data_IF_929883145247
#
_entry.id   IF_929883145247
#
_cell.length_a   1.000
_cell.length_b   1.000
_cell.length_c   1.000
_cell.angle_alpha   90.00
_cell.angle_beta   90.00
_cell.angle_gamma   90.00
#
_symmetry.space_group_name_H-M   'P 1'
#
loop_
_entity.id
_entity.type
_entity.pdbx_description
1 polymer ?
#
# COMPACT_ATOMS: atom_id res chain seq x y z
N UNK A 1 -15.00 -0.34 0.33
CA UNK A 1 -15.09 1.18 0.01
C UNK A 1 -13.68 1.76 0.57
N UNK A 2 -12.67 2.51 -0.80
CA UNK A 2 -11.12 2.35 -0.63
C UNK A 2 -10.74 3.55 0.83
N UNK A 3 -11.79 4.06 0.67
CA UNK A 3 -11.47 5.49 1.35
C UNK A 3 -10.30 6.71 1.55
N UNK A 4 -10.03 7.06 0.08
CA UNK A 4 -9.12 8.06 -0.53
C UNK A 4 -9.78 9.66 0.47
N UNK A 5 -8.94 10.05 0.09
CA UNK A 5 -9.16 11.14 0.75
C UNK A 5 -8.11 12.40 0.46
N UNK A 6 -8.92 13.46 0.12
CA UNK A 6 -7.44 14.65 -0.44
C UNK A 6 -6.61 15.07 0.88
N UNK A 7 -5.75 15.54 0.49
CA UNK A 7 -4.53 16.16 1.84
C UNK A 7 -5.35 17.29 2.46
N UNK A 8 -5.84 17.63 3.30
CA UNK A 8 -6.57 18.90 3.97
C UNK A 8 -5.09 19.88 4.03
N UNK A 9 -5.25 20.68 3.26
CA UNK A 9 -4.14 21.80 3.21
C UNK A 9 -4.51 23.06 4.11
N UNK A 10 -6.17 22.82 4.50
CA UNK A 10 -6.23 24.08 5.61
C UNK A 10 -7.20 23.29 6.40
N UNK A 11 -7.05 24.02 7.66
CA UNK A 11 -7.81 23.57 8.88
C UNK A 11 -7.12 22.45 9.68
N UNK A 12 -6.13 22.11 9.46
CA UNK A 12 -5.23 21.54 10.35
C UNK A 12 -5.44 21.24 11.48
N UNK A 13 -5.34 22.13 12.51
CA UNK A 13 -5.72 22.66 13.75
C UNK A 13 -7.17 22.01 14.10
N UNK A 14 -8.00 22.35 13.44
CA UNK A 14 -9.27 21.71 13.47
C UNK A 14 -9.30 20.56 13.18
N UNK A 15 -8.72 19.68 12.62
CA UNK A 15 -8.89 17.91 12.42
C UNK A 15 -8.06 17.77 13.71
N UNK A 16 -7.18 18.18 13.98
CA UNK A 16 -6.78 17.53 15.13
C UNK A 16 -7.35 18.05 16.27
N UNK A 17 -8.31 19.14 16.70
CA UNK A 17 -8.98 19.72 17.79
C UNK A 17 -10.42 18.50 17.75
N UNK A 18 -10.92 18.09 16.93
CA UNK A 18 -12.05 17.23 16.56
C UNK A 18 -11.58 15.86 16.84
N UNK A 19 -10.58 15.40 16.30
CA UNK A 19 -10.06 13.99 17.14
C UNK A 19 -9.55 13.81 18.50
N UNK A 20 -9.47 15.24 19.65
CA UNK A 20 -8.67 14.94 20.34
C UNK A 20 -10.09 14.82 21.51
N UNK A 21 -11.02 15.61 20.96
CA UNK A 21 -12.57 15.48 21.16
C UNK A 21 -13.39 14.54 21.02
N UNK A 22 -13.03 13.85 20.39
CA UNK A 22 -13.57 12.01 20.23
C UNK A 22 -12.48 11.04 20.91
N UNK A 23 -11.79 11.33 21.44
CA UNK A 23 -10.87 10.67 22.07
C UNK A 23 -9.78 9.61 21.27
N UNK A 24 -9.22 10.38 20.40
CA UNK A 24 -8.17 9.99 19.27
C UNK A 24 -6.84 10.02 20.19
N UNK A 25 -6.29 8.72 20.72
CA UNK A 25 -5.07 9.31 21.16
C UNK A 25 -3.82 9.53 19.86
N UNK A 26 -3.01 10.65 19.64
CA UNK A 26 -2.43 11.11 18.38
C UNK A 26 -0.67 10.60 19.01
N UNK A 27 -0.71 10.23 20.25
CA UNK A 27 0.98 9.79 20.65
C UNK A 27 1.31 8.34 19.59
N UNK A 28 2.13 8.42 19.03
CA UNK A 28 2.65 7.02 17.95
C UNK A 28 1.39 6.90 16.92
N UNK A 29 0.89 7.71 16.21
CA UNK A 29 0.52 8.08 15.37
C UNK A 29 1.32 8.80 14.24
N UNK A 30 1.57 8.16 13.13
CA UNK A 30 2.84 8.77 12.39
C UNK A 30 1.87 10.00 11.31
N UNK A 31 2.73 11.26 11.65
CA UNK A 31 2.32 12.44 11.32
C UNK A 31 1.31 13.56 11.71
N UNK A 32 1.41 12.85 13.08
CA UNK A 32 1.40 13.83 14.31
C UNK A 32 2.63 14.02 15.02
N UNK A 33 2.57 15.33 15.69
CA UNK A 33 3.41 15.56 16.58
C UNK A 33 2.76 16.74 17.56
N UNK A 34 3.76 16.51 18.70
CA UNK A 34 3.74 17.93 19.82
C UNK A 34 4.37 18.79 19.51
N UNK A 35 4.28 20.13 19.90
CA UNK A 35 4.64 21.17 19.76
C UNK A 35 5.40 21.38 21.54
N UNK A 36 6.77 21.34 20.94
CA UNK A 36 7.63 21.23 22.69
C UNK A 36 7.16 22.57 23.57
N UNK A 37 6.91 23.51 22.90
CA UNK A 37 6.93 25.07 23.56
C UNK A 37 5.07 25.05 24.12
N UNK A 38 4.51 24.75 23.34
CA UNK A 38 3.29 24.78 23.61
C UNK A 38 2.30 23.68 24.17
N UNK A 39 2.71 22.41 24.11
CA UNK A 39 2.24 21.29 24.46
C UNK A 39 0.95 20.98 22.94
N UNK A 40 0.53 21.90 22.40
CA UNK A 40 -0.20 21.81 21.62
C UNK A 40 0.06 20.27 20.26
N UNK A 41 -1.11 19.42 19.66
CA UNK A 41 -0.57 18.33 18.55
C UNK A 41 -0.90 19.11 17.24
N UNK A 42 -0.63 18.63 16.50
CA UNK A 42 -0.17 18.90 15.13
C UNK A 42 -0.14 17.76 14.14
N UNK A 43 -1.18 17.92 13.18
CA UNK A 43 -0.91 17.44 11.96
C UNK A 43 0.03 17.66 10.82
N UNK A 44 1.12 16.91 10.31
CA UNK A 44 1.93 17.45 9.24
C UNK A 44 1.81 16.65 8.02
N UNK A 45 1.23 17.48 6.88
CA UNK A 45 1.23 16.93 5.92
C UNK A 45 1.51 18.07 4.90
N UNK A 46 2.57 16.97 3.83
CA UNK A 46 3.58 18.38 3.18
C UNK A 46 2.67 18.32 1.35
N UNK A 47 2.39 19.32 1.37
CA UNK A 47 1.67 19.49 -0.33
C UNK A 47 0.16 18.81 -0.57
N UNK A 48 -0.17 19.22 -1.56
CA UNK A 48 -1.83 18.76 -1.84
C UNK A 48 -1.65 17.51 -2.55
N UNK A 49 -2.88 16.58 -2.89
CA UNK A 49 -2.58 15.50 -3.18
C UNK A 49 -3.81 14.09 -2.62
N UNK A 50 -3.21 12.54 -2.41
CA UNK A 50 -4.22 11.58 -2.21
C UNK A 50 -3.75 11.04 -1.33
N UNK A 51 -4.42 11.04 0.12
CA UNK A 51 -4.25 10.19 1.25
C UNK A 51 -4.21 8.51 1.21
N UNK A 52 -3.53 7.67 0.90
CA UNK A 52 -3.80 6.31 0.44
C UNK A 52 -3.52 5.02 1.94
N UNK A 53 -4.74 4.88 2.42
CA UNK A 53 -4.44 4.41 3.68
C UNK A 53 -3.80 2.82 3.53
N UNK A 54 -2.50 2.29 4.04
CA UNK A 54 -2.33 0.83 3.99
C UNK A 54 -2.59 0.01 5.21
N UNK A 55 -3.72 -0.60 4.72
CA UNK A 55 -3.93 -1.68 5.29
C UNK A 55 -3.81 -2.79 5.53
N UNK A 56 -3.83 -4.01 7.04
CA UNK A 56 -3.42 -5.02 7.48
C UNK A 56 -4.28 -5.97 7.23
N UNK A 57 -4.06 -7.41 7.24
CA UNK A 57 -5.22 -8.13 7.42
C UNK A 57 -6.54 -8.44 7.82
N UNK A 58 -6.42 -7.34 9.17
CA UNK A 58 -7.74 -7.11 9.77
C UNK A 58 -8.68 -5.94 8.87
N UNK A 59 -8.19 -5.37 8.41
CA UNK A 59 -8.70 -4.16 7.55
C UNK A 59 -8.48 -2.93 8.03
N UNK A 60 -7.16 -2.20 9.05
CA UNK A 60 -6.87 -1.73 9.77
C UNK A 60 -5.84 -0.52 9.64
N UNK A 61 -5.97 0.41 9.47
CA UNK A 61 -4.74 1.62 8.89
C UNK A 61 -3.43 1.05 10.06
N UNK A 62 -2.31 0.48 9.20
CA UNK A 62 -1.28 0.72 9.67
C UNK A 62 -0.10 2.23 9.43
N UNK A 63 -0.32 2.46 7.79
CA UNK A 63 0.24 3.62 7.55
C UNK A 63 -0.75 4.35 6.46
N UNK A 64 -0.41 5.53 5.86
CA UNK A 64 -1.05 6.63 5.23
C UNK A 64 0.27 6.79 3.99
N UNK A 65 -0.07 6.38 3.51
CA UNK A 65 1.14 7.07 1.97
C UNK A 65 0.01 7.93 0.70
N UNK A 66 1.12 9.12 0.62
CA UNK A 66 0.51 10.33 0.07
C UNK A 66 0.57 10.55 -1.29
N UNK A 67 0.12 10.10 -2.04
CA UNK A 67 0.48 10.45 -3.80
C UNK A 67 -0.14 12.30 -4.02
N UNK A 68 1.20 12.95 -4.44
CA UNK A 68 1.55 14.60 -4.73
C UNK A 68 0.81 14.38 -5.98
N UNK A 69 0.31 15.55 -5.74
CA UNK A 69 -0.72 16.27 -6.97
C UNK A 69 0.58 16.90 -8.23
N UNK A 70 1.54 17.36 -7.20
CA UNK A 70 2.66 18.34 -8.18
C UNK A 70 3.50 17.00 -7.78
N UNK A 71 5.02 16.63 -8.85
CA UNK A 71 5.99 15.77 -8.34
C UNK A 71 6.98 16.61 -8.47
N UNK A 72 7.99 16.98 -7.83
CA UNK A 72 9.38 17.51 -7.50
C UNK A 72 10.16 16.68 -7.15
N UNK A 73 10.19 16.00 -6.21
CA UNK A 73 11.34 15.12 -6.14
C UNK A 73 10.96 13.69 -5.99
N UNK A 74 9.47 13.44 -5.17
CA UNK A 74 8.85 12.41 -4.90
C UNK A 74 7.21 12.15 -5.68
N UNK A 75 6.67 11.42 -5.95
CA UNK A 75 5.70 11.09 -6.11
C UNK A 75 4.18 10.83 -5.05
N UNK A 76 5.09 9.83 -4.36
CA UNK A 76 4.36 9.27 -2.74
C UNK A 76 5.80 9.67 -2.21
N UNK A 77 5.03 9.93 -1.02
CA UNK A 77 5.80 9.93 0.64
C UNK A 77 4.71 9.22 1.74
N UNK A 78 5.46 8.96 2.59
CA UNK A 78 4.71 8.03 4.06
C UNK A 78 4.28 8.65 4.44
N UNK A 79 2.96 9.37 5.32
CA UNK A 79 3.07 10.01 6.38
C UNK A 79 3.81 9.93 7.58
N UNK A 80 4.44 10.36 8.09
CA UNK A 80 5.53 10.70 9.42
C UNK A 80 6.03 12.09 9.77
N UNK A 81 6.17 11.96 11.24
CA UNK A 81 6.80 13.03 11.68
C UNK A 81 7.56 12.61 12.89
N UNK A 82 8.72 11.42 12.21
CA UNK A 82 10.16 11.18 12.97
C UNK A 82 10.88 11.78 13.93
N UNK A 83 11.11 12.85 13.08
CA UNK A 83 12.12 14.05 13.79
C UNK A 83 11.56 15.00 14.50
N UNK A 84 10.24 14.89 14.80
CA UNK A 84 9.61 15.48 15.55
C UNK A 84 9.27 15.18 17.00
N UNK A 85 8.96 16.29 17.87
CA UNK A 85 9.16 16.08 19.62
C UNK A 85 7.49 14.75 20.02
N UNK A 86 7.77 13.56 20.53
CA UNK A 86 6.39 12.95 20.55
C UNK A 86 6.21 12.74 19.26
N UNK A 87 6.90 12.93 17.91
CA UNK A 87 6.89 12.43 16.36
C UNK A 87 7.03 10.84 16.53
N UNK A 88 6.63 9.96 15.48
CA UNK A 88 6.46 8.48 14.97
C UNK A 88 6.67 8.51 13.86
N UNK A 89 7.95 7.30 13.45
CA UNK A 89 7.92 7.43 12.63
C UNK A 89 7.42 6.28 11.39
N UNK A 90 6.59 6.50 10.20
CA UNK A 90 5.45 5.63 9.63
C UNK A 90 6.55 3.97 9.56
N UNK A 91 5.38 2.90 9.30
CA UNK A 91 5.76 1.85 9.21
C UNK A 91 5.73 1.32 7.54
N UNK A 92 6.73 0.69 7.29
CA UNK A 92 6.73 0.54 6.05
C UNK A 92 5.70 -1.14 6.36
N UNK A 93 4.65 -0.99 5.30
CA UNK A 93 4.14 -2.74 5.56
C UNK A 93 2.87 -2.84 4.82
N UNK A 94 3.13 -3.61 4.30
CA UNK A 94 2.32 -4.64 3.46
C UNK A 94 0.98 -4.19 2.91
N UNK A 95 0.41 -3.87 2.03
CA UNK A 95 -1.24 -3.41 1.68
C UNK A 95 -1.96 -4.67 1.44
N UNK A 96 -3.14 -4.92 1.91
CA UNK A 96 -3.89 -6.07 1.82
C UNK A 96 -5.30 -5.34 1.62
N UNK A 97 -5.94 -6.56 0.13
CA UNK A 97 -6.95 -5.85 0.32
C UNK A 97 -7.95 -7.12 -0.64
N UNK A 98 -9.10 -7.27 -0.34
CA UNK A 98 -9.79 -8.41 -0.35
C UNK A 98 -8.83 -9.50 -0.72
N UNK A 99 -8.42 -9.59 0.57
CA UNK A 99 -8.10 -10.97 1.44
C UNK A 99 -8.21 -11.52 2.52
N UNK A 100 -8.62 -12.76 2.23
CA UNK A 100 -9.39 -13.28 3.23
C UNK A 100 -8.62 -15.07 4.58
N UNK A 101 -9.38 -15.23 5.31
CA UNK A 101 -8.62 -16.43 5.61
C UNK A 101 -9.52 -17.28 4.82
N UNK A 102 -8.83 -18.87 4.61
CA UNK A 102 -8.72 -19.63 3.80
C UNK A 102 -8.84 -19.69 2.18
N UNK A 103 -8.26 -18.23 1.56
CA UNK A 103 -7.81 -17.72 0.31
C UNK A 103 -6.63 -18.51 -0.03
N UNK A 104 -6.87 -19.34 -1.28
CA UNK A 104 -5.69 -20.27 -1.60
C UNK A 104 -4.70 -19.69 -2.40
N UNK A 105 -5.04 -18.49 -3.37
CA UNK A 105 -4.32 -17.50 -3.99
C UNK A 105 -4.58 -16.26 -3.87
N UNK A 106 -3.11 -15.62 -4.27
CA UNK A 106 -3.61 -13.82 -4.04
C UNK A 106 -2.17 -13.32 -4.48
N UNK A 107 -2.87 -11.92 -5.28
CA UNK A 107 -1.70 -11.29 -6.20
C UNK A 107 -1.01 -10.26 -5.35
N UNK A 108 0.37 -10.69 -5.54
CA UNK A 108 1.05 -9.66 -5.16
C UNK A 108 1.81 -8.97 -6.19
N UNK A 109 1.60 -7.22 -6.06
CA UNK A 109 1.71 -6.03 -7.00
C UNK A 109 2.42 -4.81 -6.27
N UNK A 110 3.17 -4.29 -7.10
CA UNK A 110 3.53 -2.81 -6.78
C UNK A 110 2.56 -1.26 -6.32
N UNK A 111 2.98 -1.37 -5.27
CA UNK A 111 1.59 0.09 -4.71
C UNK A 111 0.46 -0.43 -4.25
N UNK A 112 -0.13 0.66 -3.43
CA UNK A 112 -1.17 0.61 -2.80
C UNK A 112 -2.40 0.61 -3.97
N UNK A 113 -2.62 2.12 -4.65
CA UNK A 113 -2.99 2.60 -5.46
C UNK A 113 -3.80 0.86 -6.70
N UNK A 114 -2.39 0.59 -6.77
CA UNK A 114 -2.78 -0.41 -8.14
C UNK A 114 -3.55 -1.44 -7.12
N UNK A 115 -3.31 -1.98 -6.27
CA UNK A 115 -3.82 -3.08 -5.77
C UNK A 115 -5.20 -2.75 -5.69
N UNK A 116 -5.55 -2.15 -5.07
CA UNK A 116 -6.98 -1.22 -4.59
C UNK A 116 -7.68 -1.42 -5.99
N UNK A 117 -7.06 -0.73 -7.27
CA UNK A 117 -7.90 -0.28 -8.52
C UNK A 117 -7.98 -1.96 -9.06
N UNK A 118 -7.24 -2.85 -8.92
CA UNK A 118 -7.18 -4.17 -9.85
C UNK A 118 -7.99 -5.11 -9.16
N UNK A 119 -7.75 -4.87 -7.91
CA UNK A 119 -9.21 -5.58 -6.91
C UNK A 119 -10.81 -5.13 -6.94
N UNK A 120 -10.59 -4.03 -7.21
CA UNK A 120 -11.95 -3.45 -7.76
C UNK A 120 -12.41 -3.34 -8.95
N UNK A 121 -11.79 -3.56 -9.97
CA UNK A 121 -11.97 -3.99 -11.40
C UNK A 121 -12.59 -5.67 -11.68
N UNK A 122 -12.10 -6.62 -11.08
CA UNK A 122 -11.87 -7.56 -10.44
C UNK A 122 -12.89 -8.51 -9.64
N UNK A 123 -14.01 -7.48 -8.93
CA UNK A 123 -14.68 -7.59 -8.08
C UNK A 123 -16.24 -8.45 -9.22
N UNK A 124 -16.40 -9.53 -8.54
CA UNK A 124 -17.73 -10.48 -9.68
C UNK A 124 -17.31 -10.87 -10.91
N UNK A 125 -15.74 -11.11 -11.03
CA UNK A 125 -15.31 -11.78 -12.03
C UNK A 125 -14.92 -13.27 -12.02
N UNK A 126 -14.38 -14.15 -12.79
CA UNK A 126 -13.93 -15.09 -12.33
C UNK A 126 -12.55 -14.68 -12.44
N UNK A 127 -11.85 -13.95 -11.85
CA UNK A 127 -10.45 -13.68 -11.63
C UNK A 127 -10.45 -12.88 -10.33
N UNK A 128 -11.70 -12.88 -9.61
CA UNK A 128 -11.40 -12.23 -8.40
C UNK A 128 -10.50 -13.04 -7.60
N UNK A 129 -9.58 -12.24 -7.08
CA UNK A 129 -8.82 -12.68 -5.65
C UNK A 129 -8.41 -11.33 -5.09
N UNK A 130 -7.70 -11.49 -4.08
CA UNK A 130 -6.72 -10.85 -3.12
C UNK A 130 -5.73 -10.01 -3.38
N UNK A 131 -5.41 -9.00 -3.54
CA UNK A 131 -4.10 -8.36 -3.52
C UNK A 131 -3.15 -8.17 -2.30
N UNK A 132 -2.31 -8.36 -2.24
CA UNK A 132 -0.87 -7.71 -1.82
C UNK A 132 -0.29 -6.68 -2.35
N UNK A 133 -0.45 -5.47 -2.01
CA UNK A 133 0.49 -4.14 -2.77
C UNK A 133 1.70 -3.88 -1.48
N UNK A 134 2.79 -3.88 -2.62
CA UNK A 134 4.14 -3.43 -1.59
C UNK A 134 4.17 -1.67 -2.09
N UNK A 135 5.02 -1.05 -0.63
CA UNK A 135 4.94 0.13 -1.61
C UNK A 135 6.10 0.88 -1.92
N UNK A 136 5.86 0.49 -3.31
CA UNK A 136 8.03 0.45 -4.10
C UNK A 136 8.26 -0.62 -4.23
N UNK A 137 9.27 -0.77 -5.27
CA UNK A 137 10.47 -2.05 -5.19
C UNK A 137 11.46 -1.11 -5.89
N UNK A 138 12.59 -2.19 -4.87
CA UNK A 138 12.52 -3.11 -4.13
C UNK A 138 11.77 -3.25 -2.50
N UNK A 139 10.80 -3.74 -2.32
CA UNK A 139 10.12 -4.02 -0.78
C UNK A 139 10.55 -4.96 -0.43
N UNK A 140 11.69 -5.76 0.08
CA UNK A 140 11.74 -7.27 0.21
C UNK A 140 11.34 -7.37 2.06
N UNK A 141 11.81 -6.39 2.29
CA UNK A 141 11.11 -6.50 3.89
C UNK A 141 9.48 -6.77 4.46
N UNK A 142 9.11 -5.52 3.72
CA UNK A 142 7.37 -5.81 3.31
C UNK A 142 7.18 -7.39 2.75
N UNK A 143 7.74 -7.25 2.22
CA UNK A 143 7.09 -9.13 1.40
C UNK A 143 7.46 -10.74 2.49
N UNK A 144 8.49 -10.28 3.15
CA UNK A 144 8.90 -11.32 3.96
C UNK A 144 7.79 -11.16 5.07
N UNK A 145 7.60 -10.10 5.59
CA UNK A 145 6.14 -9.96 6.69
C UNK A 145 4.77 -10.64 6.02
N UNK A 146 4.66 -9.94 4.52
CA UNK A 146 3.71 -10.30 3.82
C UNK A 146 3.85 -12.08 3.49
N UNK A 147 4.58 -12.65 3.49
CA UNK A 147 4.72 -14.22 3.60
C UNK A 147 4.55 -15.09 4.91
N UNK A 148 5.09 -14.41 5.67
CA UNK A 148 4.39 -15.06 7.18
C UNK A 148 2.69 -14.96 7.38
N UNK A 149 2.25 -13.58 7.11
CA UNK A 149 1.33 -13.28 7.43
C UNK A 149 -0.03 -14.08 6.53
N UNK A 150 0.30 -14.45 5.52
CA UNK A 150 -0.33 -15.07 4.07
C UNK A 150 -0.06 -17.02 4.78
N UNK A 151 1.22 -17.34 5.05
CA UNK A 151 1.14 -18.31 5.40
C UNK A 151 0.56 -18.63 6.81
N UNK A 152 0.20 -17.74 7.70
CA UNK A 152 -0.89 -17.92 8.34
C UNK A 152 -1.96 -17.95 8.58
N UNK A 153 -2.49 -17.79 7.35
CA UNK A 153 -3.92 -17.46 7.01
C UNK A 153 -4.27 -18.86 5.67
N UNK A 154 -3.41 -19.78 5.56
CA UNK A 154 -3.54 -20.53 4.97
C UNK A 154 -3.25 -20.26 2.91
N UNK A 155 -2.70 -19.38 2.76
CA UNK A 155 -2.70 -19.58 1.43
C UNK A 155 -1.78 -20.08 0.58
N UNK A 156 -1.21 -20.93 -0.45
CA UNK A 156 -0.91 -21.62 -1.00
C UNK A 156 0.37 -20.99 -2.12
N UNK A 157 -0.81 -20.27 -2.76
CA UNK A 157 0.36 -19.70 -4.44
C UNK A 157 0.08 -18.24 -4.37
N UNK A 158 1.24 -17.15 -4.60
CA UNK A 158 1.35 -15.88 -4.81
C UNK A 158 1.27 -16.30 -6.66
N UNK A 159 0.27 -14.77 -6.77
CA UNK A 159 1.45 -14.54 -8.06
C UNK A 159 1.42 -13.31 -8.04
N UNK A 160 2.72 -13.11 -8.72
CA UNK A 160 3.41 -12.02 -8.75
C UNK A 160 3.38 -11.21 -10.14
N UNK A 161 2.80 -10.34 -10.00
CA UNK A 161 2.27 -9.26 -10.68
C UNK A 161 3.01 -7.92 -10.79
N UNK A 162 4.42 -7.56 -10.71
CA UNK A 162 4.78 -6.87 -11.10
C UNK A 162 5.11 -5.85 -12.20
N UNK A 163 4.87 -4.25 -12.30
CA UNK A 163 4.50 -3.60 -13.32
C UNK A 163 5.10 -4.43 -14.46
N UNK A 164 4.97 -4.05 -16.13
CA UNK A 164 5.15 -4.58 -17.06
C UNK A 164 6.78 -4.04 -17.68
N UNK A 165 7.09 -3.12 -16.91
CA UNK A 165 8.48 -2.46 -17.82
C UNK A 165 9.88 -3.06 -16.87
N UNK A 166 9.57 -4.64 -15.94
CA UNK A 166 10.35 -5.68 -15.84
C UNK A 166 11.40 -6.14 -17.25
N UNK A 167 10.16 -5.92 -18.32
CA UNK A 167 10.57 -6.47 -20.09
C UNK A 167 12.18 -5.77 -20.46
N UNK A 168 11.99 -4.18 -19.84
CA UNK A 168 13.25 -3.17 -20.08
C UNK A 168 13.99 -2.41 -19.40
N UNK A 169 13.49 -2.69 -17.75
CA UNK A 169 14.16 -2.53 -16.37
C UNK A 169 14.57 -3.54 -16.05
N UNK A 170 16.33 -2.97 -15.84
CA UNK A 170 16.79 -4.40 -15.35
C UNK A 170 16.51 -4.70 -13.55
N UNK A 171 16.81 -3.55 -13.11
CA UNK A 171 16.13 -3.58 -11.76
C UNK A 171 15.01 -4.12 -11.35
N UNK A 172 13.86 -3.53 -12.16
CA UNK A 172 12.46 -4.48 -11.63
C UNK A 172 12.61 -5.96 -11.96
N UNK A 173 13.33 -6.43 -13.33
CA UNK A 173 13.36 -7.55 -13.26
C UNK A 173 14.12 -8.35 -12.01
N UNK A 174 15.00 -7.88 -11.58
CA UNK A 174 15.90 -8.59 -10.23
C UNK A 174 15.28 -8.15 -9.37
N UNK A 175 13.86 -7.56 -9.15
CA UNK A 175 13.06 -7.45 -7.93
C UNK A 175 11.95 -8.37 -8.18
N UNK A 176 11.51 -8.42 -9.23
CA UNK A 176 10.90 -9.37 -9.45
C UNK A 176 11.11 -10.86 -9.27
N UNK A 177 12.26 -11.09 -9.87
CA UNK A 177 13.18 -12.35 -10.05
C UNK A 177 13.41 -13.12 -8.44
N UNK A 178 13.74 -11.94 -7.51
CA UNK A 178 14.09 -11.44 -5.83
C UNK A 178 12.67 -12.04 -4.89
N UNK A 179 11.30 -11.98 -5.77
CA UNK A 179 10.04 -11.97 -5.08
C UNK A 179 9.45 -13.32 -5.31
N UNK A 180 10.19 -13.83 -6.45
CA UNK A 180 9.92 -15.48 -6.54
C UNK A 180 10.88 -16.40 -6.12
N UNK A 181 11.99 -15.76 -5.74
CA UNK A 181 12.78 -16.86 -5.19
C UNK A 181 12.12 -16.75 -3.70
N UNK A 182 12.02 -15.48 -3.20
CA UNK A 182 11.75 -15.37 -1.56
C UNK A 182 10.65 -16.42 -1.29
N UNK A 183 9.31 -15.79 -2.53
CA UNK A 183 8.14 -16.76 -1.98
C UNK A 183 8.00 -18.48 -2.11
N UNK A 184 8.91 -18.90 -3.25
CA UNK A 184 9.84 -19.91 -3.20
C UNK A 184 10.17 -20.71 -1.87
N UNK A 185 10.84 -20.43 -1.60
CA UNK A 185 11.79 -20.50 -0.40
C UNK A 185 10.66 -20.71 0.81
N UNK A 186 9.95 -19.62 1.29
CA UNK A 186 8.92 -19.66 1.96
C UNK A 186 7.93 -20.85 1.62
N UNK A 187 7.98 -21.38 0.92
CA UNK A 187 6.81 -22.73 0.90
C UNK A 187 5.63 -22.60 -0.03
N UNK A 188 5.50 -21.36 -1.20
CA UNK A 188 4.64 -20.99 -1.38
C UNK A 188 4.74 -21.30 -3.13
N UNK A 189 3.45 -21.79 -3.93
CA UNK A 189 3.75 -22.17 -5.39
C UNK A 189 3.88 -20.78 -5.74
N UNK A 190 4.79 -20.25 -6.63
CA UNK A 190 5.15 -18.60 -7.40
C UNK A 190 4.62 -18.79 -8.72
N UNK A 191 3.89 -18.19 -9.38
CA UNK A 191 3.17 -17.67 -9.97
C UNK A 191 4.02 -16.52 -10.86
N UNK A 192 4.71 -16.39 -11.91
CA UNK A 192 4.99 -15.07 -12.54
C UNK A 192 3.65 -14.37 -13.38
N UNK A 193 3.30 -13.88 -13.44
CA UNK A 193 2.00 -13.48 -14.40
C UNK A 193 2.73 -12.12 -15.31
N UNK A 194 2.39 -12.51 -16.54
CA UNK A 194 3.24 -11.44 -17.45
C UNK A 194 1.92 -10.99 -18.54
N UNK A 195 2.13 -9.82 -18.89
CA UNK A 195 1.13 -8.97 -19.92
C UNK A 195 1.94 -8.06 -20.46
N UNK A 196 1.04 -7.46 -21.49
CA UNK A 196 1.91 -6.25 -23.13
C UNK A 196 1.88 -5.49 -22.33
N UNK A 197 3.11 -4.98 -22.98
CA UNK A 197 3.75 -3.76 -22.33
C UNK A 197 2.96 -2.59 -22.26
N UNK A 198 2.29 -2.29 -23.60
CA UNK A 198 1.42 -1.45 -23.64
C UNK A 198 0.54 -0.89 -21.74
N UNK A 199 0.61 -1.95 -21.51
CA UNK A 199 -0.05 -2.21 -20.02
C UNK A 199 0.64 -1.87 -19.05
N UNK A 200 1.24 -0.51 -18.41
CA UNK A 200 1.83 -0.61 -17.44
C UNK A 200 1.90 -1.54 -16.14
N UNK A 201 0.58 -1.19 -15.25
CA UNK A 201 0.48 -1.61 -14.08
C UNK A 201 -0.60 -2.85 -14.22
N UNK A 202 -1.08 -3.65 -13.12
CA UNK A 202 -1.90 -4.54 -13.39
C UNK A 202 -3.17 -3.95 -13.20
N UNK A 203 -3.15 -2.40 -12.42
CA UNK A 203 -4.39 -1.76 -12.98
C UNK A 203 -4.94 -1.37 -13.86
N UNK A 204 -4.00 -1.02 -15.28
CA UNK A 204 -4.05 -1.10 -16.08
C UNK A 204 -4.80 -2.22 -17.10
N UNK A 205 -4.08 -3.29 -16.55
CA UNK A 205 -4.45 -4.65 -17.44
C UNK A 205 -6.01 -4.86 -16.86
N UNK A 206 -6.00 -5.12 -15.52
CA UNK A 206 -7.61 -5.00 -15.14
C UNK A 206 -8.58 -4.13 -15.48
N UNK A 207 -8.48 -3.04 -15.63
CA UNK A 207 -8.91 -1.90 -16.21
C UNK A 207 -9.50 -2.20 -17.56
N UNK A 208 -8.59 -3.17 -18.66
CA UNK A 208 -8.72 -3.72 -19.48
C UNK A 208 -9.93 -4.56 -19.59
N UNK A 209 -9.49 -5.52 -19.26
CA UNK A 209 -10.17 -7.02 -18.95
C UNK A 209 -11.23 -6.87 -18.45
N UNK A 210 -11.85 -5.77 -17.42
CA UNK A 210 -13.39 -6.05 -16.83
C UNK A 210 -13.66 -4.59 -16.81
N UNK A 211 -13.59 -3.14 -17.14
CA UNK A 211 -14.14 -1.67 -17.10
C UNK A 211 -15.36 -1.70 -18.49
N UNK A 212 -15.56 -2.78 -19.40
CA UNK A 212 -17.02 -2.81 -20.43
C UNK A 212 -17.85 -3.45 -19.78
N UNK A 213 -18.10 -4.46 -18.67
CA UNK A 213 -18.99 -5.47 -17.97
C UNK A 213 -20.13 -4.33 -16.79
#
# INVERSE_FOLDING_TARGET
RLCYRTTPTTRLKRIVTELLERGCILDGVPGFYCQKDSGQWVLDIRGSGIMLPDRNLLGQIEAIQVRLDKVYNQKFYNLTSVDQYYGTQSKCCPHYVGVHEGDEVVCLTEGVMKSDLAYSFAQGSPYECGFVGLTGIPSYSQYERALEELDSIGVKRINVMVDSDYQVKEEVRKARDRYIEMGAAAGFEVAPITWAQKRKGVDDLYKHLFRNK
#
